data_IF_294102322419
#
_entry.id   IF_294102322419
#
_cell.length_a   1.000
_cell.length_b   1.000
_cell.length_c   1.000
_cell.angle_alpha   90.00
_cell.angle_beta   90.00
_cell.angle_gamma   90.00
#
_symmetry.space_group_name_H-M   'P 1'
#
loop_
_entity.id
_entity.type
_entity.pdbx_description
1 polymer ?
#
# COMPACT_ATOMS: atom_id res chain seq x y z
N UNK A 1 28.39 32.66 0.32
CA UNK A 1 27.01 33.05 -0.06
C UNK A 1 26.46 34.29 -0.42
N UNK A 2 25.95 34.30 -2.31
CA UNK A 2 25.52 35.82 -2.52
C UNK A 2 24.87 36.31 -1.87
N UNK A 3 24.96 37.28 -0.88
CA UNK A 3 24.02 38.19 0.00
C UNK A 3 23.18 38.74 -1.52
N UNK A 4 21.92 37.82 -1.87
CA UNK A 4 20.68 38.88 -2.34
C UNK A 4 20.40 39.64 -1.87
N UNK A 5 20.41 41.30 -3.06
CA UNK A 5 19.80 42.34 -2.01
C UNK A 5 18.57 42.37 -1.75
N UNK A 6 17.89 42.80 -0.26
CA UNK A 6 16.60 42.93 0.55
C UNK A 6 15.74 43.24 -0.81
N UNK A 7 15.89 43.99 -1.63
CA UNK A 7 15.07 44.17 -2.80
C UNK A 7 15.85 43.62 -4.45
N UNK A 8 14.92 43.29 -5.14
CA UNK A 8 15.06 43.18 -6.37
C UNK A 8 15.42 44.05 -7.51
N UNK A 9 16.63 44.82 -7.22
CA UNK A 9 16.13 46.57 -7.86
C UNK A 9 15.50 46.51 -8.71
N UNK A 10 14.05 47.02 -8.04
CA UNK A 10 12.98 47.95 -8.54
C UNK A 10 13.84 49.39 -8.37
N UNK A 11 13.29 50.21 -8.60
CA UNK A 11 13.16 51.67 -9.11
C UNK A 11 11.91 52.08 -7.82
N UNK A 12 11.72 53.32 -7.57
CA UNK A 12 10.70 53.73 -6.63
C UNK A 12 9.24 53.81 -7.66
N UNK A 13 9.64 53.96 -8.95
CA UNK A 13 8.43 54.06 -9.25
C UNK A 13 7.75 53.03 -9.21
N UNK A 14 8.44 51.53 -10.17
CA UNK A 14 7.99 50.63 -10.40
C UNK A 14 7.34 49.65 -9.53
N UNK A 15 7.58 50.07 -8.03
CA UNK A 15 7.49 49.32 -6.76
C UNK A 15 6.10 50.55 -6.00
N UNK A 16 5.70 51.25 -6.94
CA UNK A 16 4.43 52.25 -6.59
C UNK A 16 3.02 51.96 -7.80
N UNK A 17 4.00 51.59 -8.88
CA UNK A 17 3.24 51.21 -9.59
C UNK A 17 2.43 49.86 -9.56
N UNK A 18 3.39 48.80 -8.82
CA UNK A 18 2.41 47.74 -8.57
C UNK A 18 1.39 47.89 -7.40
N UNK A 19 2.05 48.53 -6.29
CA UNK A 19 1.03 49.12 -5.53
C UNK A 19 -0.69 49.97 -5.52
N UNK A 20 -0.41 50.44 -6.89
CA UNK A 20 -1.31 51.27 -7.18
C UNK A 20 -2.40 49.99 -8.17
N UNK A 21 -1.76 49.12 -9.11
CA UNK A 21 -2.22 48.38 -10.12
C UNK A 21 -2.99 46.78 -8.82
N UNK A 22 -2.37 46.36 -8.58
CA UNK A 22 -2.39 45.04 -7.85
C UNK A 22 -2.51 45.43 -6.33
N UNK A 23 -2.69 46.12 -5.60
CA UNK A 23 -3.14 46.52 -4.44
C UNK A 23 -1.42 46.39 -3.36
N UNK A 24 -0.85 45.31 -3.85
CA UNK A 24 0.35 45.08 -3.40
C UNK A 24 1.96 44.51 -4.06
N UNK A 25 2.90 44.87 -3.73
CA UNK A 25 3.71 44.68 -4.57
C UNK A 25 4.92 43.54 -3.97
N UNK A 26 5.35 42.43 -4.68
CA UNK A 26 6.03 41.55 -4.18
C UNK A 26 7.91 42.85 -3.88
N UNK A 27 8.27 42.33 -2.96
CA UNK A 27 10.21 43.40 -3.14
C UNK A 27 11.13 42.09 -3.12
N UNK A 28 10.58 41.14 -2.78
CA UNK A 28 11.67 39.70 -2.62
C UNK A 28 11.07 38.29 -2.46
N UNK A 29 10.92 38.07 -3.14
CA UNK A 29 10.23 36.45 -3.53
C UNK A 29 11.12 35.45 -2.41
N UNK A 30 12.32 35.47 -2.21
CA UNK A 30 13.15 34.63 -1.97
C UNK A 30 14.62 35.31 -0.65
N UNK A 31 13.89 36.16 -0.29
CA UNK A 31 15.08 36.84 0.89
C UNK A 31 15.19 36.22 2.05
N UNK A 32 16.71 35.26 2.33
CA UNK A 32 16.78 34.33 3.42
C UNK A 32 15.45 33.53 3.85
N UNK A 33 15.38 33.38 2.06
CA UNK A 33 14.22 32.02 2.47
C UNK A 33 12.30 32.71 2.65
N UNK A 34 12.47 34.04 2.68
CA UNK A 34 11.12 34.54 2.71
C UNK A 34 10.72 35.28 1.87
N UNK A 35 9.78 35.28 1.85
CA UNK A 35 8.93 36.19 0.18
C UNK A 35 8.48 37.93 1.24
N UNK A 36 8.82 38.79 1.12
CA UNK A 36 8.60 39.63 1.49
C UNK A 36 7.70 40.84 0.45
N UNK A 37 6.66 40.90 0.73
CA UNK A 37 5.25 41.81 0.17
C UNK A 37 4.96 43.30 0.84
N UNK A 38 4.96 44.26 0.34
CA UNK A 38 4.69 45.64 0.42
C UNK A 38 2.86 45.72 0.27
N UNK A 39 2.27 46.40 1.11
CA UNK A 39 0.90 46.29 1.36
C UNK A 39 0.59 48.07 1.50
N UNK A 40 -0.40 48.90 0.66
CA UNK A 40 -0.53 50.10 0.61
C UNK A 40 -1.97 50.43 1.44
N UNK A 41 -1.87 50.99 3.06
CA UNK A 41 -2.95 51.26 3.25
C UNK A 41 -3.08 52.74 4.10
N UNK A 42 -3.81 53.32 3.11
CA UNK A 42 -3.77 54.87 2.96
C UNK A 42 -2.77 55.59 3.26
N UNK A 43 -2.17 56.09 4.58
CA UNK A 43 -1.21 57.14 5.32
C UNK A 43 0.21 55.89 5.55
N UNK A 44 -0.33 54.65 5.48
CA UNK A 44 1.09 53.72 5.93
C UNK A 44 0.97 52.42 4.72
N UNK A 45 2.51 51.87 4.94
CA UNK A 45 2.77 50.52 4.51
C UNK A 45 3.00 49.45 5.52
N UNK A 46 2.69 47.92 4.92
CA UNK A 46 2.61 47.40 5.49
C UNK A 46 3.78 46.79 4.89
N UNK A 47 4.57 45.60 5.64
CA UNK A 47 5.63 44.40 5.28
C UNK A 47 4.80 43.28 6.00
N UNK A 48 4.92 42.73 4.70
CA UNK A 48 4.14 41.09 4.60
C UNK A 48 5.52 40.14 4.33
N UNK A 49 6.27 39.55 5.69
CA UNK A 49 6.71 38.74 5.50
C UNK A 49 6.39 37.39 5.41
N UNK A 50 6.49 36.27 4.50
CA UNK A 50 6.01 35.26 4.61
C UNK A 50 7.31 33.79 4.27
N UNK A 51 7.46 33.18 5.82
CA UNK A 51 8.43 31.86 5.65
C UNK A 51 8.29 30.84 5.06
N UNK A 52 9.17 30.14 4.95
CA UNK A 52 9.09 28.85 4.21
C UNK A 52 7.95 27.90 4.73
N UNK A 53 7.54 28.04 5.81
CA UNK A 53 6.09 27.22 5.98
C UNK A 53 5.00 27.78 6.08
N UNK A 54 5.02 29.14 5.16
CA UNK A 54 3.59 30.07 4.96
C UNK A 54 2.84 30.19 5.89
N UNK A 55 3.96 30.69 7.05
CA UNK A 55 3.08 31.74 8.44
C UNK A 55 3.67 33.51 7.73
N UNK A 56 2.67 33.83 7.92
CA UNK A 56 2.77 35.32 7.85
C UNK A 56 2.51 36.27 8.75
N UNK A 57 3.52 37.04 8.66
CA UNK A 57 3.71 38.08 10.00
C UNK A 57 3.72 39.62 9.24
N UNK A 58 3.15 40.55 10.01
CA UNK A 58 3.40 41.54 9.18
C UNK A 58 3.51 42.93 9.88
N UNK A 59 4.07 44.13 9.37
CA UNK A 59 4.54 45.32 10.58
C UNK A 59 4.20 46.06 9.69
N UNK A 60 3.83 47.44 10.40
CA UNK A 60 3.02 48.69 9.57
C UNK A 60 4.17 49.74 10.04
N UNK A 61 4.72 50.53 8.55
CA UNK A 61 5.83 51.48 8.70
C UNK A 61 5.02 52.55 8.06
N UNK A 62 5.46 53.93 7.93
CA UNK A 62 5.00 55.30 7.72
C UNK A 62 5.30 55.22 6.12
N UNK A 63 4.24 56.02 5.31
CA UNK A 63 4.34 55.74 3.51
C UNK A 63 5.51 56.41 3.48
N UNK A 64 6.37 56.26 2.45
CA UNK A 64 7.51 57.41 1.74
C UNK A 64 7.28 57.04 0.34
N UNK A 65 8.17 57.97 -0.35
CA UNK A 65 7.95 58.09 -1.51
C UNK A 65 9.46 58.44 -2.27
N UNK A 66 10.19 57.49 -1.18
CA UNK A 66 12.37 57.89 -1.42
C UNK A 66 11.85 56.25 -1.20
N UNK A 67 12.95 56.01 -2.61
CA UNK A 67 13.68 54.59 -2.02
C UNK A 67 14.34 54.29 -1.07
N UNK A 68 14.88 55.01 -0.48
CA UNK A 68 15.95 54.97 0.16
C UNK A 68 15.54 54.58 1.69
N UNK A 69 14.80 56.01 1.69
CA UNK A 69 13.49 55.88 3.00
C UNK A 69 12.82 54.68 3.60
N UNK A 70 12.44 53.72 2.19
CA UNK A 70 11.00 52.83 1.88
C UNK A 70 12.62 51.67 2.19
N UNK A 71 13.70 51.52 1.54
CA UNK A 71 14.99 50.46 1.90
C UNK A 71 15.06 50.49 3.59
N UNK A 72 15.20 51.42 3.58
CA UNK A 72 15.72 51.77 5.33
C UNK A 72 14.70 51.33 6.52
N UNK A 73 13.39 51.33 5.82
CA UNK A 73 12.80 50.96 6.74
C UNK A 73 12.50 49.57 6.80
N UNK A 74 11.98 48.74 5.60
CA UNK A 74 11.97 47.55 5.36
C UNK A 74 13.29 46.58 6.22
N UNK A 75 14.47 47.43 5.58
CA UNK A 75 15.57 46.56 6.35
C UNK A 75 15.47 46.50 7.80
N UNK A 76 15.40 47.93 8.74
CA UNK A 76 14.74 47.58 10.07
C UNK A 76 13.76 46.85 10.53
N UNK A 77 12.93 46.26 9.98
CA UNK A 77 11.73 45.63 10.58
C UNK A 77 12.19 44.17 10.45
N UNK A 78 12.66 43.79 9.03
CA UNK A 78 13.10 42.65 8.51
C UNK A 78 14.45 42.07 9.43
N UNK A 79 15.06 43.92 9.95
CA UNK A 79 16.44 42.73 10.85
C UNK A 79 15.50 42.87 12.28
N UNK A 80 14.38 43.27 12.64
CA UNK A 80 13.55 43.71 13.85
C UNK A 80 13.41 42.22 14.11
N UNK A 81 12.44 41.75 12.78
CA UNK A 81 11.20 40.54 13.12
C UNK A 81 12.40 38.98 13.07
N UNK A 82 13.60 39.16 11.92
CA UNK A 82 14.70 38.35 12.08
C UNK A 82 15.39 38.15 13.24
N UNK A 83 15.30 38.95 14.41
CA UNK A 83 15.95 38.63 15.82
C UNK A 83 14.76 38.02 16.47
N UNK A 84 13.53 38.42 16.58
CA UNK A 84 12.34 37.75 17.11
C UNK A 84 12.49 36.50 16.47
N UNK A 85 12.13 36.27 15.51
CA UNK A 85 11.88 34.81 15.19
C UNK A 85 12.93 33.79 15.10
N UNK A 86 14.64 34.41 15.54
CA UNK A 86 15.46 33.17 15.68
C UNK A 86 15.78 33.55 17.24
N UNK A 87 14.97 33.95 18.13
CA UNK A 87 14.46 34.24 19.73
C UNK A 87 15.71 34.19 20.36
N UNK A 88 16.92 35.03 19.71
CA UNK A 88 18.39 35.10 19.98
C UNK A 88 19.25 33.81 20.19
N UNK A 89 18.51 32.85 19.22
CA UNK A 89 19.46 31.46 19.44
C UNK A 89 20.87 31.67 18.26
N UNK A 90 21.85 31.11 18.41
CA UNK A 90 22.85 31.60 18.05
C UNK A 90 23.42 30.81 16.49
N UNK A 91 22.33 30.84 15.51
CA UNK A 91 21.83 30.19 14.38
C UNK A 91 21.07 31.13 13.82
N UNK A 92 21.60 30.89 12.33
CA UNK A 92 21.20 31.90 11.31
C UNK A 92 19.78 31.70 10.96
N UNK A 93 18.97 32.19 10.74
CA UNK A 93 17.55 32.27 10.09
C UNK A 93 17.30 31.35 9.49
N UNK A 94 18.31 30.77 8.64
CA UNK A 94 17.42 29.49 7.56
C UNK A 94 18.19 28.44 8.15
N UNK A 95 19.19 28.33 9.22
CA UNK A 95 18.84 27.15 10.11
C UNK A 95 18.02 27.04 11.26
N UNK A 96 17.20 28.74 11.86
CA UNK A 96 15.76 27.85 12.68
C UNK A 96 14.89 27.82 11.57
N UNK A 97 14.59 27.98 10.47
CA UNK A 97 13.71 28.04 9.38
C UNK A 97 13.64 26.74 9.30
N UNK A 98 14.50 25.64 8.74
CA UNK A 98 14.89 24.56 8.97
C UNK A 98 14.29 23.75 9.74
N UNK A 99 14.90 23.87 11.07
CA UNK A 99 14.74 23.20 12.38
C UNK A 99 13.08 23.36 12.69
N UNK A 100 12.84 24.24 12.17
CA UNK A 100 10.97 24.42 12.68
C UNK A 100 10.29 23.85 11.78
N UNK A 101 10.60 23.44 10.47
CA UNK A 101 10.14 22.20 9.54
C UNK A 101 10.30 21.20 9.53
N UNK A 102 11.88 20.99 9.99
CA UNK A 102 11.79 19.59 10.09
C UNK A 102 10.26 19.21 12.10
N UNK A 103 10.62 19.97 12.43
CA UNK A 103 10.10 19.76 13.65
C UNK A 103 8.36 19.58 13.05
N UNK A 104 8.10 20.83 12.59
CA UNK A 104 6.66 20.91 11.88
C UNK A 104 6.29 19.35 11.43
N UNK A 105 7.38 18.79 10.41
CA UNK A 105 7.33 17.35 10.03
C UNK A 105 6.96 16.69 10.94
N UNK A 106 7.86 16.50 11.94
CA UNK A 106 7.85 15.36 13.19
C UNK A 106 7.06 15.18 14.02
N UNK A 107 5.89 16.44 13.77
CA UNK A 107 5.18 16.50 14.63
C UNK A 107 3.72 16.00 13.52
N UNK A 108 3.63 16.04 12.54
CA UNK A 108 2.86 15.72 11.25
C UNK A 108 3.16 14.13 11.63
N UNK A 109 4.34 13.76 11.38
CA UNK A 109 4.28 11.95 11.77
C UNK A 109 3.28 11.65 12.95
N UNK A 110 3.96 12.26 13.87
CA UNK A 110 3.63 11.86 15.36
C UNK A 110 2.16 11.63 15.62
N UNK A 111 1.25 12.96 15.12
CA UNK A 111 -0.27 13.10 14.69
C UNK A 111 -0.69 11.66 14.06
N UNK A 112 -0.36 11.21 12.79
CA UNK A 112 -0.22 10.79 11.76
C UNK A 112 -0.35 8.75 12.84
N UNK A 113 1.24 8.73 13.46
CA UNK A 113 1.06 7.70 14.05
C UNK A 113 0.18 7.10 15.28
N UNK A 114 -0.14 8.13 15.88
CA UNK A 114 -1.04 8.26 17.02
C UNK A 114 -2.82 8.09 16.78
N UNK A 115 -3.22 8.88 15.42
CA UNK A 115 -4.66 8.73 15.33
C UNK A 115 -4.65 7.18 14.39
N UNK A 116 -3.44 6.65 13.72
CA UNK A 116 -3.73 5.23 13.12
C UNK A 116 -3.68 4.49 14.22
N UNK A 117 -2.64 4.12 15.51
CA UNK A 117 -3.06 3.64 15.93
C UNK A 117 -4.46 3.10 16.90
N UNK A 118 -4.91 4.86 17.19
CA UNK A 118 -5.98 4.56 17.73
C UNK A 118 -7.22 3.85 16.88
N UNK A 119 -7.18 4.47 15.37
CA UNK A 119 -8.11 3.57 14.49
C UNK A 119 -7.88 1.69 14.69
N UNK A 120 -6.63 1.50 14.88
CA UNK A 120 -6.48 -0.19 14.73
C UNK A 120 -6.60 -0.83 16.05
N UNK A 121 -6.62 0.15 16.94
CA UNK A 121 -7.32 -0.22 18.33
C UNK A 121 -9.00 -0.43 18.52
N UNK A 122 -9.61 0.35 17.79
CA UNK A 122 -11.17 0.28 17.33
C UNK A 122 -11.01 -0.61 16.96
N UNK A 123 -10.62 -1.01 15.21
CA UNK A 123 -10.96 -2.08 14.61
C UNK A 123 -10.90 -3.62 15.28
N UNK A 124 -9.60 -3.81 16.04
CA UNK A 124 -9.50 -4.94 17.19
C UNK A 124 -10.11 -4.97 18.25
N UNK A 125 -10.98 -3.73 18.80
CA UNK A 125 -11.34 -3.82 20.31
C UNK A 125 -13.23 -3.73 19.63
N UNK A 126 -13.86 -3.15 18.23
CA UNK A 126 -14.64 -2.37 18.38
C UNK A 126 -15.04 -1.07 19.67
N UNK A 127 -14.26 -0.54 20.10
CA UNK A 127 -14.39 0.35 21.36
C UNK A 127 -14.13 1.89 20.70
N UNK A 128 -15.55 2.30 20.68
CA UNK A 128 -15.77 2.96 19.94
C UNK A 128 -14.98 4.86 20.38
N UNK A 129 -14.39 4.64 21.65
CA UNK A 129 -14.01 5.49 22.38
C UNK A 129 -12.60 6.00 21.31
N UNK A 130 -12.24 5.14 21.46
CA UNK A 130 -10.36 5.50 20.17
C UNK A 130 -10.85 5.73 18.72
N UNK A 131 -12.06 5.41 18.20
CA UNK A 131 -12.38 6.10 16.94
C UNK A 131 -13.13 7.21 17.20
N UNK A 132 -13.58 8.18 18.15
CA UNK A 132 -14.00 9.31 18.53
C UNK A 132 -12.77 10.28 18.73
N UNK A 133 -11.70 9.85 19.77
CA UNK A 133 -10.43 10.34 19.45
C UNK A 133 -9.40 10.45 18.36
N UNK A 134 -9.79 10.03 17.36
CA UNK A 134 -9.20 10.30 16.30
C UNK A 134 -10.39 10.69 14.82
N UNK A 135 -11.63 10.69 15.03
CA UNK A 135 -12.41 11.16 14.09
C UNK A 135 -11.71 12.23 13.01
N UNK A 136 -11.45 13.59 14.24
CA UNK A 136 -11.30 14.94 13.45
C UNK A 136 -10.39 15.00 12.43
N UNK A 137 -9.20 13.90 12.54
CA UNK A 137 -8.25 13.34 11.79
C UNK A 137 -8.83 12.56 10.31
N UNK A 138 -9.57 11.77 10.56
CA UNK A 138 -9.99 10.99 9.62
C UNK A 138 -11.40 11.54 8.87
N UNK A 139 -12.22 12.88 9.34
CA UNK A 139 -12.86 13.71 8.57
C UNK A 139 -11.97 13.88 7.07
N UNK A 140 -10.80 13.84 7.23
CA UNK A 140 -10.04 13.98 5.85
C UNK A 140 -9.99 13.06 5.17
N UNK A 141 -11.11 12.47 4.39
CA UNK A 141 -10.62 11.29 3.30
C UNK A 141 -9.65 10.73 3.06
N UNK A 142 -8.50 11.63 2.86
CA UNK A 142 -7.52 11.64 2.53
C UNK A 142 -6.47 10.79 3.22
N UNK A 143 -6.66 11.37 4.60
CA UNK A 143 -6.18 10.78 5.60
C UNK A 143 -6.33 8.99 6.01
N UNK A 144 -7.89 9.37 6.02
CA UNK A 144 -8.55 8.07 6.44
C UNK A 144 -8.17 6.71 5.16
N UNK A 145 -8.30 6.93 3.70
CA UNK A 145 -7.70 6.35 2.38
C UNK A 145 -6.33 5.98 2.90
N UNK A 146 -5.60 6.73 3.08
CA UNK A 146 -4.15 6.22 3.64
C UNK A 146 -3.82 5.20 4.32
N UNK A 147 -4.32 5.67 5.69
CA UNK A 147 -4.75 4.87 6.64
C UNK A 147 -5.70 2.90 6.98
N UNK A 148 -6.52 3.32 5.98
CA UNK A 148 -7.06 1.98 5.49
C UNK A 148 -6.00 1.29 4.40
N UNK A 149 -5.74 2.20 3.58
CA UNK A 149 -4.53 0.88 2.63
C UNK A 149 -3.41 0.58 3.25
N UNK A 150 -2.94 1.43 4.32
CA UNK A 150 -1.91 0.59 5.16
C UNK A 150 -2.12 -0.42 6.06
N UNK A 151 -2.82 -0.59 6.70
CA UNK A 151 -4.29 -1.67 7.55
C UNK A 151 -4.32 -2.70 6.28
N UNK A 152 -4.99 -2.74 5.52
CA UNK A 152 -5.14 -3.79 4.20
C UNK A 152 -3.42 -4.48 4.17
N UNK A 153 -2.41 -3.28 3.38
CA UNK A 153 -1.61 -4.15 3.08
C UNK A 153 -0.82 -5.19 4.27
N UNK A 154 -1.21 -4.56 5.71
CA UNK A 154 -0.27 -5.04 6.66
C UNK A 154 -1.29 -6.36 7.42
N UNK A 155 -2.67 -6.45 6.67
CA UNK A 155 -3.17 -7.64 6.73
C UNK A 155 -2.63 -8.56 5.64
N UNK A 156 -3.15 -7.96 4.37
CA UNK A 156 -2.23 -9.17 3.64
C UNK A 156 -1.00 -9.56 3.52
N UNK A 157 0.06 -8.98 4.36
CA UNK A 157 1.07 -9.30 4.75
C UNK A 157 1.57 -10.50 5.65
N UNK A 158 0.71 -10.19 7.04
CA UNK A 158 0.55 -11.05 8.04
C UNK A 158 0.19 -12.68 7.25
N UNK A 159 -0.99 -12.36 6.68
CA UNK A 159 -1.63 -13.26 5.95
C UNK A 159 -0.81 -14.26 5.15
N UNK A 160 0.18 -13.38 4.56
CA UNK A 160 1.20 -13.94 4.04
C UNK A 160 2.25 -14.59 4.34
N UNK A 161 2.98 -13.93 5.37
CA UNK A 161 3.54 -14.59 6.81
C UNK A 161 2.93 -16.11 6.96
N UNK A 162 1.37 -16.13 7.55
CA UNK A 162 0.60 -16.91 8.01
C UNK A 162 0.54 -18.06 7.09
N UNK A 163 0.62 -18.10 6.29
CA UNK A 163 0.71 -19.12 5.00
C UNK A 163 1.88 -19.96 4.92
N UNK A 164 3.49 -19.25 4.80
CA UNK A 164 4.44 -19.66 5.08
C UNK A 164 4.60 -20.57 6.56
N UNK A 165 4.54 -19.88 7.49
CA UNK A 165 4.38 -20.38 8.92
C UNK A 165 3.27 -21.93 8.70
N UNK A 166 2.47 -21.66 8.24
CA UNK A 166 1.60 -22.78 8.37
C UNK A 166 2.25 -23.74 7.19
N UNK A 167 3.31 -23.53 6.16
CA UNK A 167 3.48 -24.95 5.30
C UNK A 167 4.83 -25.37 6.34
N UNK A 168 5.48 -24.44 6.74
CA UNK A 168 6.91 -24.85 8.12
C UNK A 168 6.31 -26.06 9.34
N UNK A 169 4.70 -25.72 9.43
CA UNK A 169 4.56 -26.29 10.73
C UNK A 169 4.21 -27.95 10.18
N UNK A 170 3.62 -27.69 8.79
CA UNK A 170 2.74 -29.47 8.22
C UNK A 170 4.39 -29.67 7.68
N UNK A 171 5.19 -29.39 7.01
CA UNK A 171 6.72 -30.05 6.90
C UNK A 171 7.51 -30.34 8.19
N UNK A 172 7.40 -29.84 9.11
CA UNK A 172 7.99 -29.97 10.55
C UNK A 172 7.19 -31.71 11.19
N UNK A 173 5.82 -31.58 10.54
CA UNK A 173 5.23 -32.69 11.11
C UNK A 173 5.07 -33.49 10.47
N UNK A 174 5.42 -33.58 8.62
CA UNK A 174 5.67 -34.64 8.12
C UNK A 174 6.90 -34.95 8.16
N UNK A 175 8.01 -34.58 8.26
CA UNK A 175 9.37 -34.96 8.03
C UNK A 175 9.17 -36.06 9.61
N UNK A 176 9.10 -35.35 10.78
CA UNK A 176 8.94 -35.98 12.37
C UNK A 176 7.79 -37.12 12.44
N UNK A 177 7.01 -37.04 11.08
CA UNK A 177 5.64 -38.41 11.23
C UNK A 177 4.79 -38.22 12.47
N UNK A 178 4.52 -36.92 13.20
CA UNK A 178 3.76 -35.90 14.07
C UNK A 178 2.18 -36.86 13.86
N UNK A 179 1.88 -36.80 12.65
CA UNK A 179 0.75 -37.28 12.24
C UNK A 179 0.39 -38.60 12.77
N UNK A 180 1.26 -39.17 12.72
CA UNK A 180 0.87 -40.99 12.53
C UNK A 180 0.42 -41.29 14.24
N UNK A 181 1.53 -40.09 15.43
CA UNK A 181 1.39 -39.94 16.76
C UNK A 181 -0.32 -39.97 16.80
N UNK A 182 -0.70 -38.99 16.20
CA UNK A 182 -2.21 -38.62 16.07
C UNK A 182 -3.05 -39.39 15.44
N UNK A 183 -3.08 -40.57 15.27
CA UNK A 183 -3.31 -41.70 14.20
C UNK A 183 -3.88 -41.65 12.85
N UNK A 184 -3.33 -40.77 12.48
CA UNK A 184 -3.77 -40.30 10.88
C UNK A 184 -2.96 -41.03 10.26
N UNK A 185 -3.42 -41.44 8.80
CA UNK A 185 -2.44 -42.27 7.77
C UNK A 185 -1.06 -41.66 7.01
N UNK A 186 -1.65 -40.76 6.72
CA UNK A 186 -1.04 -39.33 6.16
C UNK A 186 -0.77 -37.88 6.57
N UNK A 187 -0.18 -37.56 6.06
CA UNK A 187 -0.24 -35.53 6.33
C UNK A 187 -1.40 -35.17 5.44
N UNK A 188 -2.06 -35.37 4.45
CA UNK A 188 -3.27 -34.73 4.00
C UNK A 188 -4.49 -34.86 4.83
N UNK A 189 -4.38 -36.91 5.68
CA UNK A 189 -5.90 -36.62 5.96
C UNK A 189 -5.98 -36.00 7.62
N UNK A 190 -4.79 -35.58 8.46
CA UNK A 190 -4.51 -34.68 9.16
C UNK A 190 -5.09 -33.46 9.11
N UNK A 191 -4.28 -32.60 7.50
CA UNK A 191 -4.63 -31.37 7.39
C UNK A 191 -6.15 -30.89 7.08
N UNK A 192 -6.47 -31.93 6.29
CA UNK A 192 -7.76 -31.84 6.01
C UNK A 192 -9.09 -31.80 7.15
N UNK A 193 -8.55 -33.35 7.98
CA UNK A 193 -9.71 -33.03 9.05
C UNK A 193 -9.24 -32.35 10.30
N UNK A 194 -8.38 -31.62 10.92
CA UNK A 194 -8.04 -30.69 11.70
C UNK A 194 -8.54 -29.58 10.92
N UNK A 195 -7.72 -29.35 10.48
CA UNK A 195 -7.77 -27.49 9.39
C UNK A 195 -8.34 -27.65 8.30
N UNK A 196 -8.95 -28.24 8.03
CA UNK A 196 -9.70 -27.93 6.48
C UNK A 196 -9.41 -28.31 5.74
N UNK A 197 -7.71 -27.62 5.13
CA UNK A 197 -6.84 -27.64 4.36
C UNK A 197 -6.78 -29.18 2.98
N UNK A 198 -6.71 -28.60 1.70
CA UNK A 198 -7.29 -29.04 0.92
C UNK A 198 -5.82 -30.22 0.06
N UNK A 199 -5.38 -31.37 -0.34
CA UNK A 199 -4.76 -32.20 -0.24
C UNK A 199 -3.62 -31.02 -1.25
N UNK A 200 -4.05 -30.22 -2.51
CA UNK A 200 -3.77 -30.04 -3.61
C UNK A 200 -2.99 -28.38 -2.72
N UNK A 201 -3.48 -28.78 -1.98
CA UNK A 201 -3.07 -26.94 -0.89
C UNK A 201 -1.73 -27.35 -0.10
N UNK A 202 -1.56 -28.78 0.71
CA UNK A 202 -0.91 -29.39 1.68
C UNK A 202 0.33 -29.46 0.46
N UNK A 203 0.49 -30.76 -0.31
CA UNK A 203 0.99 -30.44 -1.29
C UNK A 203 1.76 -29.32 -1.82
N UNK A 204 1.60 -28.17 -2.58
CA UNK A 204 2.13 -27.28 -2.68
C UNK A 204 3.07 -26.60 -1.82
N UNK A 205 2.28 -26.54 -0.28
CA UNK A 205 3.18 -26.11 0.97
C UNK A 205 4.03 -27.08 0.66
N UNK A 206 4.32 -28.24 1.08
CA UNK A 206 5.63 -28.71 1.45
C UNK A 206 6.44 -28.95 0.77
N UNK A 207 6.18 -28.94 -1.05
CA UNK A 207 7.13 -28.53 -1.76
C UNK A 207 7.60 -27.72 -2.01
N UNK A 208 6.85 -25.92 -1.51
CA UNK A 208 7.22 -24.83 -1.43
C UNK A 208 8.51 -24.75 0.23
N UNK A 209 7.88 -25.46 1.50
CA UNK A 209 8.52 -25.99 2.16
C UNK A 209 10.46 -26.20 2.04
N UNK A 210 10.06 -27.27 1.51
CA UNK A 210 11.54 -28.70 0.76
C UNK A 210 12.12 -27.66 0.21
N UNK A 211 12.10 -26.53 -0.72
CA UNK A 211 12.78 -26.30 -2.16
C UNK A 211 13.08 -24.91 -1.48
N UNK A 212 12.06 -24.36 -0.35
CA UNK A 212 12.67 -22.64 0.46
C UNK A 212 13.00 -22.98 2.03
N UNK A 213 12.66 -23.37 1.92
CA UNK A 213 12.32 -23.84 3.54
C UNK A 213 14.21 -23.79 4.18
N UNK A 214 14.67 -23.23 4.99
CA UNK A 214 15.82 -23.49 6.04
C UNK A 214 15.58 -24.38 7.19
N UNK A 215 16.17 -25.36 7.68
CA UNK A 215 16.10 -25.92 8.69
C UNK A 215 16.96 -25.41 9.57
N UNK A 216 16.38 -24.56 11.14
CA UNK A 216 17.52 -24.62 11.74
C UNK A 216 17.78 -25.86 12.90
N UNK A 217 18.61 -26.00 12.71
CA UNK A 217 19.72 -26.81 13.17
C UNK A 217 19.51 -27.14 14.94
N UNK A 218 19.09 -26.28 16.14
CA UNK A 218 19.09 -25.60 17.02
C UNK A 218 17.41 -26.08 16.95
N UNK A 219 16.49 -25.73 16.73
CA UNK A 219 15.48 -25.43 17.59
C UNK A 219 14.41 -26.45 16.32
N UNK A 220 15.12 -27.38 15.59
CA UNK A 220 14.13 -28.14 14.48
C UNK A 220 13.22 -27.56 13.67
N UNK A 221 12.81 -26.12 13.47
CA UNK A 221 11.90 -25.67 12.79
C UNK A 221 12.24 -25.18 11.12
N UNK A 222 11.61 -24.80 10.27
CA UNK A 222 11.62 -24.29 8.83
C UNK A 222 11.45 -23.09 9.33
N UNK A 223 12.36 -22.19 8.03
CA UNK A 223 12.13 -20.87 8.15
C UNK A 223 12.32 -20.66 6.32
N UNK A 224 11.67 -19.39 6.32
CA UNK A 224 12.37 -19.09 4.60
C UNK A 224 13.61 -18.55 4.48
N UNK A 225 14.43 -19.04 3.36
CA UNK A 225 15.95 -18.50 3.31
C UNK A 225 15.23 -16.94 2.57
N UNK A 226 16.33 -16.12 3.18
CA UNK A 226 16.37 -14.66 3.55
C UNK A 226 16.17 -14.20 2.17
N UNK A 227 16.34 -14.80 0.98
CA UNK A 227 16.57 -14.14 -0.14
C UNK A 227 15.39 -13.91 -0.82
N UNK A 228 14.33 -15.07 -0.59
CA UNK A 228 12.82 -15.11 -0.84
C UNK A 228 11.70 -13.96 -0.07
N UNK A 229 12.42 -13.30 1.10
CA UNK A 229 11.19 -13.33 2.15
C UNK A 229 10.07 -12.27 2.02
N UNK A 230 10.32 -11.37 0.46
CA UNK A 230 9.97 -10.63 0.04
C UNK A 230 8.91 -11.26 -1.01
N UNK A 231 8.89 -12.30 -1.17
CA UNK A 231 7.96 -13.22 -2.48
C UNK A 231 6.53 -13.65 -1.18
N UNK A 232 5.78 -13.61 -2.05
CA UNK A 232 4.23 -14.18 -1.23
C UNK A 232 4.50 -15.99 -1.43
N UNK A 233 3.75 -16.89 -0.46
CA UNK A 233 3.40 -18.15 -1.28
C UNK A 233 3.23 -18.61 -2.19
N UNK A 234 2.25 -17.78 -2.53
CA UNK A 234 1.38 -18.03 -4.04
C UNK A 234 2.36 -17.86 -5.05
N UNK A 235 3.12 -16.93 -4.90
CA UNK A 235 4.59 -16.93 -6.23
C UNK A 235 5.70 -18.01 -6.30
N UNK A 236 6.04 -18.43 -4.72
CA UNK A 236 6.48 -19.41 -4.74
C UNK A 236 6.21 -20.71 -5.23
N UNK A 237 4.52 -21.27 -5.36
CA UNK A 237 4.35 -22.34 -5.77
C UNK A 237 4.63 -22.05 -7.12
N UNK A 238 4.21 -21.28 -7.66
CA UNK A 238 4.44 -20.71 -8.93
C UNK A 238 5.78 -21.66 -9.61
N UNK A 239 6.87 -21.14 -8.70
CA UNK A 239 8.18 -21.12 -9.11
C UNK A 239 8.80 -22.20 -8.38
N UNK A 240 7.91 -23.16 -7.93
CA UNK A 240 7.82 -24.51 -7.04
C UNK A 240 9.79 -25.28 -7.72
N UNK A 241 9.15 -25.32 -8.98
CA UNK A 241 10.16 -26.19 -9.76
C UNK A 241 10.95 -25.72 -10.14
N UNK A 242 11.80 -24.75 -9.38
CA UNK A 242 13.14 -23.73 -9.52
C UNK A 242 13.61 -23.82 -8.83
N UNK A 243 15.20 -23.66 -7.98
CA UNK A 243 15.90 -23.59 -7.31
C UNK A 243 15.93 -21.77 -7.19
N UNK A 244 16.91 -21.55 -5.79
CA UNK A 244 16.65 -20.11 -5.46
C UNK A 244 17.61 -19.38 -6.83
N UNK A 245 18.87 -20.08 -7.02
CA UNK A 245 20.05 -19.56 -8.21
C UNK A 245 19.16 -19.55 -8.77
N UNK A 246 18.20 -19.93 -9.86
CA UNK A 246 17.44 -20.09 -10.88
C UNK A 246 16.60 -19.00 -11.34
N UNK A 247 15.74 -19.00 -9.70
CA UNK A 247 15.02 -17.71 -9.60
C UNK A 247 16.04 -16.50 -9.82
N UNK A 248 17.08 -16.54 -9.28
CA UNK A 248 17.54 -15.28 -9.12
C UNK A 248 18.53 -14.93 -10.80
N UNK A 249 19.02 -15.87 -11.71
CA UNK A 249 19.29 -16.07 -13.12
C UNK A 249 18.12 -15.59 -13.60
N UNK A 250 17.08 -16.28 -13.73
CA UNK A 250 15.62 -15.32 -14.35
C UNK A 250 15.22 -13.86 -14.04
N UNK A 251 15.89 -13.31 -13.31
CA UNK A 251 15.69 -12.24 -12.87
C UNK A 251 14.20 -11.90 -12.19
N UNK A 252 13.80 -12.97 -11.41
CA UNK A 252 12.42 -13.34 -11.05
C UNK A 252 12.34 -12.07 -9.95
N UNK A 253 11.31 -11.36 -9.51
CA UNK A 253 11.05 -10.47 -8.25
C UNK A 253 9.89 -10.40 -7.42
N UNK A 254 9.85 -10.16 -6.68
CA UNK A 254 8.76 -9.80 -5.86
C UNK A 254 7.12 -9.32 -6.40
N UNK A 255 8.10 -7.91 -7.19
CA UNK A 255 6.87 -7.14 -7.85
C UNK A 255 6.21 -7.88 -9.07
N UNK A 256 6.26 -8.95 -9.57
CA UNK A 256 5.91 -9.73 -10.88
C UNK A 256 4.71 -10.02 -11.00
N UNK A 257 3.89 -9.94 -11.67
CA UNK A 257 2.62 -10.45 -12.17
C UNK A 257 2.56 -11.95 -11.72
N UNK A 258 1.39 -13.11 -11.86
CA UNK A 258 1.30 -14.22 -11.93
C UNK A 258 1.48 -14.83 -13.38
N UNK A 259 0.96 -13.56 -14.57
CA UNK A 259 1.41 -14.21 -15.76
C UNK A 259 2.38 -13.98 -15.99
N UNK A 260 3.23 -13.07 -15.57
CA UNK A 260 5.11 -12.75 -16.08
C UNK A 260 5.91 -14.46 -15.44
N UNK A 261 5.38 -14.68 -14.07
CA UNK A 261 5.56 -15.42 -13.61
C UNK A 261 5.58 -16.83 -14.49
N UNK A 262 4.21 -17.47 -14.94
CA UNK A 262 4.76 -18.38 -15.53
C UNK A 262 4.89 -18.24 -16.89
N UNK A 263 5.15 -17.08 -17.46
CA UNK A 263 5.67 -17.24 -19.08
C UNK A 263 7.34 -17.48 -18.84
N UNK A 264 7.78 -16.75 -17.75
CA UNK A 264 9.43 -17.28 -17.33
C UNK A 264 9.83 -18.62 -17.32
N UNK A 265 8.70 -19.16 -16.36
CA UNK A 265 8.61 -20.39 -15.82
C UNK A 265 8.71 -21.50 -17.50
N UNK A 266 6.98 -20.96 -17.78
CA UNK A 266 7.35 -21.65 -19.31
C UNK A 266 8.64 -21.77 -20.24
N UNK A 267 9.29 -20.97 -20.28
CA UNK A 267 10.24 -20.69 -21.46
C UNK A 267 10.95 -21.04 -20.53
N UNK A 268 11.64 -21.07 -19.66
CA UNK A 268 12.40 -21.91 -18.88
C UNK A 268 12.43 -23.21 -19.09
N UNK A 269 11.53 -24.19 -18.53
CA UNK A 269 11.59 -25.50 -18.77
C UNK A 269 11.01 -26.23 -19.90
N UNK A 270 10.83 -25.26 -21.17
CA UNK A 270 11.15 -25.37 -22.35
C UNK A 270 12.46 -25.29 -23.26
N UNK A 271 13.18 -24.61 -22.33
CA UNK A 271 14.74 -24.69 -22.74
C UNK A 271 15.07 -26.13 -21.95
N UNK A 272 14.59 -26.54 -20.70
CA UNK A 272 15.00 -27.41 -19.85
C UNK A 272 14.80 -28.78 -20.57
N UNK A 273 13.52 -28.78 -20.90
CA UNK A 273 12.93 -29.90 -21.85
C UNK A 273 14.36 -30.35 -23.19
N UNK A 274 14.41 -29.21 -24.20
CA UNK A 274 14.76 -29.28 -24.94
C UNK A 274 16.57 -29.80 -25.28
N UNK A 275 16.64 -29.36 -23.81
CA UNK A 275 18.47 -30.24 -23.42
C UNK A 275 18.62 -31.09 -22.64
N UNK A 276 17.40 -31.41 -22.32
CA UNK A 276 17.04 -33.19 -21.70
C UNK A 276 16.53 -34.13 -22.89
N UNK A 277 16.41 -34.10 -24.16
CA UNK A 277 16.15 -34.81 -25.09
C UNK A 277 17.00 -35.41 -25.70
N UNK A 278 17.81 -35.90 -25.31
CA UNK A 278 19.46 -36.75 -26.02
C UNK A 278 19.01 -38.42 -24.72
N UNK A 279 18.14 -38.93 -24.95
CA UNK A 279 18.33 -40.41 -24.60
C UNK A 279 18.65 -41.38 -23.95
N UNK A 280 18.14 -42.54 -23.33
CA UNK A 280 16.50 -43.17 -23.36
C UNK A 280 16.23 -44.01 -22.37
N UNK A 281 14.65 -44.44 -22.24
CA UNK A 281 14.30 -45.67 -21.82
C UNK A 281 14.42 -45.66 -20.51
N UNK A 282 13.34 -46.19 -19.63
CA UNK A 282 12.50 -47.48 -19.05
C UNK A 282 11.34 -47.30 -18.58
N UNK A 283 10.72 -48.56 -18.85
CA UNK A 283 9.29 -48.97 -18.73
C UNK A 283 8.92 -49.55 -16.87
N UNK A 284 8.26 -49.79 -16.37
CA UNK A 284 7.86 -50.51 -15.14
C UNK A 284 6.17 -49.95 -14.29
N UNK A 285 5.85 -51.00 -15.01
CA UNK A 285 4.07 -50.31 -14.34
C UNK A 285 4.64 -51.13 -12.67
N UNK A 286 4.08 -50.51 -12.14
CA UNK A 286 3.52 -51.20 -10.39
C UNK A 286 3.10 -49.68 -9.44
N UNK A 287 1.92 -49.55 -9.24
CA UNK A 287 1.56 -48.97 -8.17
C UNK A 287 1.42 -49.53 -6.42
N UNK A 288 2.09 -48.40 -5.79
CA UNK A 288 1.91 -48.81 -4.42
C UNK A 288 1.01 -47.42 -4.08
N UNK A 289 0.26 -47.35 -3.12
CA UNK A 289 -1.14 -46.77 -2.48
C UNK A 289 -0.51 -46.15 -1.23
N UNK A 290 0.84 -44.97 -1.57
CA UNK A 290 1.72 -44.48 -0.24
C UNK A 290 3.18 -43.50 -0.63
N UNK A 291 2.56 -42.43 -0.76
CA UNK A 291 4.28 -41.98 -0.69
C UNK A 291 4.92 -42.01 0.21
N UNK A 292 5.77 -43.06 0.25
CA UNK A 292 7.10 -43.14 1.37
C UNK A 292 7.83 -42.49 0.43
N UNK A 293 8.13 -41.67 -0.80
CA UNK A 293 9.32 -41.35 -1.59
C UNK A 293 8.98 -39.71 -2.33
N UNK A 294 10.17 -38.79 -1.53
CA UNK A 294 9.47 -37.68 -2.44
C UNK A 294 8.97 -37.18 -3.71
N UNK A 295 9.42 -38.52 -4.50
CA UNK A 295 9.23 -38.29 -5.95
C UNK A 295 7.61 -38.44 -6.37
N UNK A 296 7.06 -38.97 -5.43
CA UNK A 296 5.07 -39.08 -5.45
C UNK A 296 4.59 -38.09 -5.29
N UNK A 297 5.22 -37.19 -4.15
CA UNK A 297 4.94 -35.71 -3.92
C UNK A 297 5.39 -34.88 -5.17
N UNK A 298 6.48 -35.00 -6.25
CA UNK A 298 6.65 -34.33 -6.87
C UNK A 298 5.45 -34.77 -8.39
N UNK A 299 5.09 -36.42 -8.34
CA UNK A 299 4.50 -36.60 -9.66
C UNK A 299 2.82 -36.02 -9.24
N UNK A 300 2.12 -35.68 -8.32
CA UNK A 300 0.73 -35.49 -7.65
C UNK A 300 0.76 -33.96 -8.28
N UNK A 301 1.81 -32.68 -8.07
CA UNK A 301 1.74 -32.19 -8.36
C UNK A 301 1.96 -31.83 -9.48
N UNK A 302 2.97 -32.40 -10.52
CA UNK A 302 3.06 -31.80 -11.69
C UNK A 302 1.59 -32.49 -12.83
N UNK A 303 1.39 -33.37 -11.96
CA UNK A 303 -0.37 -34.12 -12.42
C UNK A 303 -0.71 -33.06 -12.72
N UNK A 304 -1.52 -32.20 -11.34
CA UNK A 304 -2.25 -30.93 -11.45
C UNK A 304 -1.88 -29.69 -12.10
N UNK A 305 -0.43 -29.55 -12.28
CA UNK A 305 -0.09 -29.06 -13.14
C UNK A 305 -0.63 -28.90 -15.00
N UNK A 306 -0.23 -29.84 -15.20
CA UNK A 306 -0.65 -30.52 -16.35
C UNK A 306 -1.87 -30.35 -16.43
N UNK A 307 -2.67 -30.73 -15.76
CA UNK A 307 -4.52 -30.57 -16.02
C UNK A 307 -4.54 -29.05 -16.43
N UNK A 308 -4.20 -27.79 -16.02
CA UNK A 308 -3.83 -26.55 -16.12
C UNK A 308 -3.78 -26.23 -17.70
N UNK A 309 -2.81 -26.64 -18.06
CA UNK A 309 -2.23 -26.87 -19.03
C UNK A 309 -2.51 -27.15 -20.16
N UNK A 310 -3.61 -27.89 -20.83
CA UNK A 310 -4.35 -28.58 -21.69
C UNK A 310 -5.41 -27.51 -22.29
N UNK A 311 -5.22 -27.16 -23.06
CA UNK A 311 -6.39 -26.59 -23.90
C UNK A 311 -8.25 -27.14 -23.72
N UNK A 312 -8.59 -26.46 -23.40
CA UNK A 312 -9.97 -27.07 -23.38
C UNK A 312 -10.60 -26.51 -24.40
N UNK A 313 -10.56 -27.73 -25.58
CA UNK A 313 -11.46 -27.84 -26.69
C UNK A 313 -13.46 -28.14 -26.44
N UNK A 314 -13.70 -26.92 -26.10
CA UNK A 314 -15.46 -27.07 -26.01
C UNK A 314 -15.59 -26.64 -27.52
N UNK A 315 -15.82 -27.15 -28.77
CA UNK A 315 -16.57 -27.46 -29.40
C UNK A 315 -18.45 -27.66 -28.85
N UNK A 316 -19.16 -27.15 -29.01
CA UNK A 316 -20.62 -27.64 -28.77
C UNK A 316 -21.70 -26.04 -28.43
N UNK A 317 -22.09 -25.95 -29.58
CA UNK A 317 -22.94 -24.98 -29.65
C UNK A 317 -24.72 -25.28 -28.74
N UNK A 318 -25.04 -23.70 -28.34
CA UNK A 318 -25.96 -23.51 -27.64
C UNK A 318 -26.31 -22.60 -27.81
N UNK A 319 -27.53 -22.26 -28.41
CA UNK A 319 -28.45 -20.79 -28.79
C UNK A 319 -28.00 -19.91 -28.48
N UNK A 320 -27.73 -18.47 -28.73
CA UNK A 320 -27.83 -17.23 -28.22
C UNK A 320 -29.31 -16.55 -28.07
N UNK A 321 -29.88 -16.64 -27.30
CA UNK A 321 -30.68 -15.96 -26.44
C UNK A 321 -30.41 -14.64 -25.63
N UNK A 322 -31.09 -13.92 -26.09
CA UNK A 322 -30.44 -12.29 -25.26
C UNK A 322 -30.89 -12.19 -23.92
N UNK A 323 -30.48 -12.57 -22.75
CA UNK A 323 -30.51 -13.03 -21.80
C UNK A 323 -29.74 -11.36 -21.33
N UNK A 324 -30.91 -10.28 -21.57
CA UNK A 324 -30.30 -8.52 -20.50
C UNK A 324 -29.49 -8.94 -19.80
N UNK A 325 -28.04 -8.44 -19.63
CA UNK A 325 -27.22 -8.89 -18.48
C UNK A 325 -27.56 -8.07 -17.41
N UNK A 326 -28.04 -8.52 -16.00
CA UNK A 326 -28.30 -8.11 -15.27
C UNK A 326 -27.25 -7.91 -14.27
N UNK A 327 -26.47 -6.57 -14.63
CA UNK A 327 -24.95 -6.45 -13.66
C UNK A 327 -25.04 -6.16 -11.98
N UNK A 328 -26.58 -6.21 -12.00
CA UNK A 328 -26.62 -6.05 -9.69
C UNK A 328 -27.83 -7.20 -9.49
N UNK A 329 -27.04 -8.20 -8.70
CA UNK A 329 -28.86 -7.99 -8.08
C UNK A 329 -28.30 -8.39 -6.45
N UNK A 330 -29.21 -7.12 -6.10
CA UNK A 330 -29.47 -6.69 -4.24
C UNK A 330 -30.34 -8.43 -4.07
N UNK A 331 -29.95 -8.45 -3.07
CA UNK A 331 -30.60 -10.17 -1.87
C UNK A 331 -31.48 -9.08 -0.60
N UNK A 332 -32.26 -9.18 -0.44
CA UNK A 332 -32.94 -9.58 0.97
C UNK A 332 -33.71 -10.34 1.11
N UNK A 333 -33.26 -10.83 2.13
CA UNK A 333 -33.77 -12.25 3.02
C UNK A 333 -34.41 -11.55 4.47
N UNK A 334 -35.53 -12.32 4.16
CA UNK A 334 -36.13 -11.94 6.07
C UNK A 334 -37.15 -10.28 5.58
N UNK A 335 -37.81 -10.36 6.69
CA UNK A 335 -39.10 -8.66 6.80
C UNK A 335 -39.91 -8.50 5.92
N UNK A 336 -41.11 -7.96 6.30
CA UNK A 336 -42.31 -7.80 5.50
C UNK A 336 -41.91 -6.05 5.02
N UNK A 337 -41.16 -5.14 5.74
CA UNK A 337 -41.06 -3.85 5.68
C UNK A 337 -39.43 -3.46 5.73
N UNK A 338 -38.87 -2.41 4.94
CA UNK A 338 -37.46 -1.93 5.19
C UNK A 338 -38.04 -0.53 6.44
N UNK A 339 -36.84 -0.75 7.17
CA UNK A 339 -36.78 0.20 8.04
C UNK A 339 -36.18 1.82 7.50
N UNK A 340 -36.69 2.96 8.20
CA UNK A 340 -36.54 4.25 7.40
C UNK A 340 -35.17 4.08 6.97
N UNK A 341 -33.65 4.01 7.86
CA UNK A 341 -32.54 3.94 7.76
C UNK A 341 -32.43 2.87 6.64
N UNK A 342 -32.90 1.56 6.08
CA UNK A 342 -32.30 1.17 5.15
C UNK A 342 -33.57 1.77 3.92
N UNK A 343 -34.38 2.51 3.61
CA UNK A 343 -34.74 3.36 3.10
C UNK A 343 -33.80 4.37 2.23
N UNK A 344 -33.56 5.03 3.40
CA UNK A 344 -32.45 6.33 3.36
C UNK A 344 -31.10 5.98 2.68
N UNK A 345 -30.57 4.60 3.17
CA UNK A 345 -29.63 4.19 2.14
C UNK A 345 -29.83 3.84 1.17
N UNK A 346 -30.89 3.38 0.77
CA UNK A 346 -30.82 2.95 -0.43
C UNK A 346 -30.96 4.13 -1.84
N UNK A 347 -32.13 4.96 -1.02
CA UNK A 347 -32.07 6.24 -1.84
C UNK A 347 -30.84 7.22 -1.72
N UNK A 348 -30.10 6.86 -1.45
CA UNK A 348 -28.94 7.50 -1.21
C UNK A 348 -28.19 6.65 -2.13
N UNK A 349 -28.02 5.33 -2.47
CA UNK A 349 -27.33 4.59 -3.10
C UNK A 349 -27.81 4.81 -4.82
N UNK A 350 -29.31 4.97 -5.16
CA UNK A 350 -29.88 4.69 -6.31
C UNK A 350 -29.51 6.42 -6.57
N UNK A 351 -29.52 7.37 -5.62
CA UNK A 351 -29.27 8.83 -6.73
C UNK A 351 -28.26 8.93 -7.03
N UNK A 352 -27.16 8.76 -6.80
CA UNK A 352 -25.62 8.11 -6.40
C UNK A 352 -24.84 7.50 -8.12
N UNK A 353 -26.06 7.20 -8.50
CA UNK A 353 -25.93 6.15 -9.99
C UNK A 353 -26.15 7.02 -11.07
N UNK A 354 -25.02 6.97 -11.95
CA UNK A 354 -25.19 7.66 -13.58
C UNK A 354 -26.29 7.11 -14.41
N UNK A 355 -27.24 8.26 -15.09
CA UNK A 355 -28.78 8.00 -15.39
C UNK A 355 -28.77 7.12 -16.34
N UNK A 356 -27.49 5.94 -17.13
CA UNK A 356 -28.38 5.04 -18.29
C UNK A 356 -27.65 3.97 -17.54
N UNK A 357 -27.79 3.30 -16.35
CA UNK A 357 -28.29 2.11 -16.01
C UNK A 357 -29.57 1.54 -15.72
N UNK A 358 -30.35 0.91 -16.38
CA UNK A 358 -31.27 0.15 -15.85
C UNK A 358 -31.08 -0.57 -14.72
N UNK A 359 -31.62 -0.45 -13.85
CA UNK A 359 -31.65 -1.08 -12.31
C UNK A 359 -33.36 -2.05 -12.47
N UNK A 360 -33.19 -2.95 -11.72
CA UNK A 360 -34.30 -3.94 -11.59
C UNK A 360 -34.33 -4.40 -10.34
N UNK A 361 -35.40 -4.04 -9.32
CA UNK A 361 -35.64 -4.75 -8.43
C UNK A 361 -36.04 -5.65 -8.19
N UNK A 362 -35.43 -7.07 -7.66
CA UNK A 362 -36.31 -8.41 -7.86
C UNK A 362 -36.20 -8.74 -6.51
N UNK A 363 -37.86 -8.93 -5.93
CA UNK A 363 -38.02 -9.48 -4.56
C UNK A 363 -37.88 -11.30 -4.68
N UNK A 364 -37.45 -12.07 -3.93
CA UNK A 364 -37.54 -13.62 -3.94
C UNK A 364 -38.08 -13.80 -2.68
N UNK A 365 -39.52 -14.38 -2.57
CA UNK A 365 -39.87 -15.22 -1.10
C UNK A 365 -39.23 -16.34 -1.36
N UNK A 366 -38.23 -16.85 -0.41
CA UNK A 366 -37.67 -17.99 -0.14
C UNK A 366 -39.02 -18.93 0.79
N UNK A 367 -39.34 -19.83 0.29
CA UNK A 367 -40.52 -20.72 0.61
C UNK A 367 -39.61 -21.24 1.88
#
# INVERSE_FOLDING_TARGET
MSTKKIFYKKDMKDIILFLKEEGEATLNDNYKNCCLTLIAHGSTFELKIKDSLNCEYSETFPKTDNYEDLHKYVSERFSEWEKEYIQGEAKTLEEVMKDKAENAKAEKEQEEIKNFDLLNEYIKTGNEAYYCDCLTYYNDKKNLSSALNKLIHNEIEQYSCSQFRTAFYLKTVYDMKLYEELGFKNIYDYASDEFGIARGTVSNWLMVASNFGVLNSDTGFYSLDERLKDFSITQLVLVRQLTIEQIEELGIVPGMTTRQLKALIKEKLNINAIATSVKPDTDTSSLPDNPDDEEELYKEADALDGSMNEPEESEGSEEEQPTEKVKLRLMFTGGSELSDTQIVFLNKFLTSQPKNKKLKLVFIEEN
#
